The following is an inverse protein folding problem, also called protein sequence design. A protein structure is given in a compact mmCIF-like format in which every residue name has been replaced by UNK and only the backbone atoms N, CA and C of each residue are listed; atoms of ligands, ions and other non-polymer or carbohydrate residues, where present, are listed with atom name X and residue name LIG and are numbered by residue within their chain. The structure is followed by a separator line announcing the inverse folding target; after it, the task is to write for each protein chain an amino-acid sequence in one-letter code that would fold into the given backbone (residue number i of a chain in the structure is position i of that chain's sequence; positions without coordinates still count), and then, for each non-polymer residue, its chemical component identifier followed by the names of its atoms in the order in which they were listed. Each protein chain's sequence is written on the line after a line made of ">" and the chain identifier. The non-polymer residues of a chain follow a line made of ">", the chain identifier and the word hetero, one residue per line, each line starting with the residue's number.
data_IF_727972506192
#
_entry.id   IF_727972506192
#
_cell.length_a   1.000
_cell.length_b   1.000
_cell.length_c   1.000
_cell.angle_alpha   90.00
_cell.angle_beta   90.00
_cell.angle_gamma   90.00
#
_symmetry.space_group_name_H-M   'P 1'
#
loop_
_entity.id
_entity.type
_entity.pdbx_description
1 polymer ?
#
# COMPACT_ATOMS: atom_id res chain seq x y z
N UNK A 1 68.91 -5.05 -35.10
CA UNK A 1 68.02 -4.13 -35.98
C UNK A 1 66.95 -3.02 -35.14
N UNK A 2 67.36 -2.03 -35.80
CA UNK A 2 66.86 -0.46 -35.46
C UNK A 2 65.68 -0.63 -33.83
N UNK A 3 65.84 0.42 -33.13
CA UNK A 3 65.09 0.76 -32.80
C UNK A 3 64.01 1.87 -33.11
N UNK A 4 62.53 2.21 -32.82
CA UNK A 4 62.06 3.19 -32.89
C UNK A 4 61.42 3.63 -31.83
N UNK A 5 62.33 5.25 -31.74
CA UNK A 5 61.63 5.91 -29.92
C UNK A 5 60.11 7.11 -30.96
N UNK A 6 59.44 7.56 -30.17
CA UNK A 6 58.70 8.47 -30.57
C UNK A 6 57.11 8.57 -30.34
N UNK A 7 56.62 9.79 -29.42
CA UNK A 7 56.30 11.25 -29.48
C UNK A 7 55.66 11.46 -28.16
N UNK A 8 55.76 12.40 -27.24
CA UNK A 8 54.84 12.66 -26.27
C UNK A 8 54.06 13.94 -26.82
N UNK A 9 53.23 14.53 -27.16
CA UNK A 9 52.79 15.54 -27.37
C UNK A 9 52.05 15.89 -25.96
N UNK A 10 52.66 16.87 -25.24
CA UNK A 10 52.59 18.18 -24.68
C UNK A 10 51.18 19.12 -25.09
N UNK A 11 50.13 19.12 -24.49
CA UNK A 11 48.97 20.11 -25.12
C UNK A 11 48.38 20.41 -23.80
N UNK A 12 48.92 21.95 -23.74
CA UNK A 12 49.22 22.97 -23.19
C UNK A 12 47.37 24.04 -23.09
N UNK A 13 46.61 24.51 -22.72
CA UNK A 13 45.84 25.00 -22.83
C UNK A 13 45.08 25.39 -21.66
N UNK A 14 46.11 26.89 -20.89
CA UNK A 14 45.44 27.69 -19.91
C UNK A 14 44.35 28.16 -19.75
N UNK A 15 42.76 28.60 -19.28
CA UNK A 15 42.03 29.51 -19.34
C UNK A 15 41.76 29.73 -17.79
N UNK A 16 42.29 30.77 -17.46
CA UNK A 16 42.30 31.63 -16.03
C UNK A 16 40.89 31.99 -15.70
N UNK A 17 40.48 31.46 -14.51
CA UNK A 17 39.23 31.77 -13.40
C UNK A 17 39.41 32.34 -11.99
N UNK A 18 39.53 33.58 -11.99
CA UNK A 18 39.82 34.19 -10.75
C UNK A 18 39.11 33.83 -9.39
N UNK A 19 40.28 34.04 -8.24
CA UNK A 19 39.82 33.70 -7.39
C UNK A 19 39.11 34.74 -7.11
N UNK A 20 38.35 34.72 -6.16
CA UNK A 20 37.34 35.90 -4.96
C UNK A 20 37.72 35.42 -3.44
N UNK A 21 38.72 35.76 -3.00
CA UNK A 21 38.37 35.60 -1.62
C UNK A 21 37.77 36.28 -0.63
N UNK A 22 36.66 35.72 -0.23
CA UNK A 22 35.89 36.69 1.13
C UNK A 22 36.12 35.68 2.57
N UNK A 23 37.18 36.28 3.41
CA UNK A 23 37.35 35.79 4.82
C UNK A 23 36.31 37.01 5.11
N UNK A 24 35.27 36.69 6.13
CA UNK A 24 34.26 37.16 6.70
C UNK A 24 32.91 36.38 7.07
N UNK A 25 33.25 35.46 7.99
CA UNK A 25 32.18 35.87 9.46
C UNK A 25 32.32 34.62 10.53
N UNK A 26 32.73 34.39 11.08
CA UNK A 26 32.71 33.79 12.62
C UNK A 26 30.88 34.52 13.20
N UNK A 27 30.25 33.15 13.50
CA UNK A 27 29.01 33.37 14.37
C UNK A 27 28.87 31.92 14.64
N UNK A 28 29.76 31.35 15.90
CA UNK A 28 29.66 30.31 16.74
C UNK A 28 27.59 30.77 17.14
N UNK A 29 26.90 29.81 17.74
CA UNK A 29 26.03 30.04 18.97
C UNK A 29 24.97 30.84 18.84
N UNK A 30 23.88 30.18 18.57
CA UNK A 30 22.93 30.26 19.89
C UNK A 30 21.71 29.12 19.07
N UNK A 31 21.65 28.03 20.12
CA UNK A 31 20.05 27.64 20.66
C UNK A 31 19.39 28.32 20.47
N UNK A 32 18.28 27.93 19.82
CA UNK A 32 16.90 28.50 19.97
C UNK A 32 15.76 27.32 19.70
N UNK A 33 15.87 26.52 21.19
CA UNK A 33 14.24 26.12 21.74
C UNK A 33 13.49 26.75 20.95
N UNK A 34 12.85 26.15 20.00
CA UNK A 34 11.25 26.56 20.23
C UNK A 34 10.06 25.57 20.63
N UNK A 35 9.84 25.79 21.94
CA UNK A 35 8.52 25.16 22.83
C UNK A 35 7.64 25.64 21.53
N UNK A 36 6.59 24.17 21.53
CA UNK A 36 5.55 24.36 21.21
C UNK A 36 4.50 25.80 22.26
N UNK A 37 3.89 26.78 21.44
CA UNK A 37 3.11 27.41 22.59
C UNK A 37 1.82 26.42 22.76
N UNK A 38 1.97 26.41 23.96
CA UNK A 38 0.89 26.87 24.99
C UNK A 38 -0.21 27.77 24.65
N UNK A 39 -1.18 28.03 24.40
CA UNK A 39 -1.90 28.77 24.73
C UNK A 39 -3.33 28.52 24.03
N UNK A 40 -4.66 28.66 24.54
CA UNK A 40 -6.17 28.89 24.51
C UNK A 40 -6.61 29.03 23.06
N UNK A 41 -7.58 27.87 23.47
CA UNK A 41 -8.93 27.91 22.80
C UNK A 41 -9.91 27.56 23.85
N UNK A 42 -10.34 28.89 24.29
CA UNK A 42 -11.58 28.65 25.58
C UNK A 42 -12.95 27.98 24.72
N UNK A 43 -13.46 27.24 25.52
CA UNK A 43 -14.96 26.69 25.33
C UNK A 43 -15.75 27.68 24.97
N UNK A 44 -16.66 27.91 24.06
CA UNK A 44 -18.00 28.41 24.56
C UNK A 44 -19.08 27.46 24.66
N UNK A 45 -19.59 27.59 26.08
CA UNK A 45 -20.56 26.94 26.88
C UNK A 45 -21.73 28.35 26.69
N UNK A 46 -22.86 27.38 25.98
CA UNK A 46 -23.86 28.78 26.00
C UNK A 46 -24.68 27.69 25.03
N UNK A 47 -26.18 27.47 25.27
CA UNK A 47 -27.28 27.54 26.55
C UNK A 47 -28.23 26.47 26.48
N UNK A 48 -28.56 25.74 27.44
CA UNK A 48 -29.89 25.30 27.67
C UNK A 48 -30.97 25.76 26.48
N UNK A 49 -31.94 25.69 26.44
CA UNK A 49 -33.25 25.53 25.92
C UNK A 49 -33.68 26.16 24.76
N UNK A 50 -33.69 24.89 23.51
CA UNK A 50 -34.72 25.14 23.00
C UNK A 50 -36.02 23.84 22.76
N UNK A 51 -36.18 23.63 23.78
CA UNK A 51 -37.62 22.79 23.58
C UNK A 51 -38.46 22.87 22.34
N UNK A 52 -38.52 21.78 21.08
CA UNK A 52 -39.67 22.14 20.17
C UNK A 52 -39.97 20.83 19.71
N UNK A 53 -40.98 20.77 19.84
CA UNK A 53 -42.28 19.47 20.11
C UNK A 53 -41.56 18.19 19.14
N UNK A 54 -41.74 17.01 20.73
CA UNK A 54 -42.53 15.74 19.64
C UNK A 54 -43.62 15.52 18.98
N UNK A 55 -43.11 15.76 17.22
CA UNK A 55 -44.19 15.25 16.35
C UNK A 55 -44.46 14.09 16.76
N UNK A 56 -46.03 13.82 17.27
CA UNK A 56 -46.54 12.36 17.51
C UNK A 56 -46.01 11.72 15.80
N UNK A 57 -45.47 10.91 15.88
CA UNK A 57 -45.72 9.52 14.94
C UNK A 57 -47.26 9.69 14.66
N UNK A 58 -48.14 9.85 13.50
CA UNK A 58 -49.21 9.05 13.04
C UNK A 58 -48.95 8.02 13.45
N UNK A 59 -50.08 7.26 14.58
CA UNK A 59 -50.69 6.20 14.72
C UNK A 59 -50.77 4.94 13.87
N UNK A 60 -49.96 3.90 13.64
CA UNK A 60 -50.17 3.00 12.66
C UNK A 60 -51.57 2.64 12.78
N UNK A 61 -52.72 3.08 11.45
CA UNK A 61 -53.57 2.56 11.37
C UNK A 61 -53.76 1.10 11.40
N UNK A 62 -54.37 0.19 12.19
CA UNK A 62 -54.83 -0.81 11.99
C UNK A 62 -54.83 -1.52 11.34
N UNK A 63 -53.94 -2.67 9.76
CA UNK A 63 -54.54 -3.56 8.84
C UNK A 63 -54.56 -4.55 9.79
N UNK A 64 -56.07 -4.84 10.11
CA UNK A 64 -55.65 -6.20 10.59
C UNK A 64 -55.38 -7.61 10.34
N UNK A 65 -55.33 -8.81 10.95
CA UNK A 65 -54.61 -9.69 10.55
C UNK A 65 -54.26 -10.83 10.07
N UNK A 66 -53.68 -11.02 10.70
CA UNK A 66 -52.59 -12.64 11.03
C UNK A 66 -51.02 -12.10 10.73
N UNK A 67 -50.24 -11.37 11.22
CA UNK A 67 -48.96 -11.73 11.01
C UNK A 67 -48.21 -11.72 12.28
N UNK A 68 -48.97 -11.91 13.54
CA UNK A 68 -48.21 -12.32 15.02
C UNK A 68 -47.59 -13.88 15.15
N UNK A 69 -46.71 -13.83 14.27
CA UNK A 69 -45.52 -15.12 14.96
C UNK A 69 -44.42 -15.18 14.56
N UNK A 70 -43.76 -14.10 14.04
CA UNK A 70 -42.67 -13.83 13.24
C UNK A 70 -41.75 -12.77 13.66
N UNK A 71 -42.00 -12.97 14.87
CA UNK A 71 -41.34 -11.29 15.85
C UNK A 71 -40.53 -11.69 17.07
N UNK A 72 -40.51 -13.06 17.33
CA UNK A 72 -39.93 -13.97 18.68
C UNK A 72 -38.54 -14.63 17.92
N UNK A 73 -37.71 -14.22 18.02
CA UNK A 73 -36.42 -15.01 18.02
C UNK A 73 -35.61 -14.73 17.11
N UNK A 74 -35.11 -13.34 17.08
CA UNK A 74 -33.41 -12.63 16.68
C UNK A 74 -33.00 -12.97 17.68
N UNK A 75 -32.86 -14.47 18.41
CA UNK A 75 -31.12 -15.02 18.89
C UNK A 75 -29.82 -14.23 18.43
N UNK A 76 -29.65 -13.22 18.56
CA UNK A 76 -27.89 -12.79 18.37
C UNK A 76 -27.18 -13.87 18.93
N UNK A 77 -26.79 -14.35 18.36
CA UNK A 77 -25.82 -15.59 18.95
C UNK A 77 -24.44 -14.56 18.65
N UNK A 78 -23.86 -14.74 19.31
CA UNK A 78 -22.72 -13.96 19.57
C UNK A 78 -21.30 -14.59 18.76
N UNK A 79 -21.04 -14.63 17.22
CA UNK A 79 -19.99 -15.05 16.53
C UNK A 79 -18.63 -14.77 16.69
N UNK A 80 -18.05 -14.86 17.92
CA UNK A 80 -16.59 -14.80 18.06
C UNK A 80 -15.50 -15.05 17.08
N UNK A 81 -15.52 -13.74 16.09
CA UNK A 81 -14.39 -14.22 14.83
C UNK A 81 -13.32 -14.27 15.49
N UNK A 82 -12.00 -15.19 15.61
CA UNK A 82 -11.30 -15.00 15.92
C UNK A 82 -10.34 -13.50 14.84
N UNK A 83 -9.54 -12.74 15.44
CA UNK A 83 -8.94 -12.02 14.82
C UNK A 83 -7.58 -13.14 13.50
N UNK A 84 -8.13 -12.99 12.41
CA UNK A 84 -7.21 -14.03 11.65
C UNK A 84 -5.50 -12.58 11.10
N UNK A 85 -4.67 -12.89 12.53
CA UNK A 85 -3.80 -12.00 12.33
C UNK A 85 -2.72 -12.83 11.21
N UNK A 86 -1.88 -12.06 10.20
CA UNK A 86 -0.89 -12.54 9.33
C UNK A 86 0.35 -12.72 9.92
N UNK A 87 0.42 -14.66 9.83
CA UNK A 87 1.12 -14.96 10.63
C UNK A 87 3.17 -14.87 10.49
N UNK A 88 4.56 -14.99 11.10
CA UNK A 88 5.44 -14.95 10.46
C UNK A 88 5.79 -16.66 10.24
N UNK A 89 5.24 -17.09 9.64
CA UNK A 89 5.68 -18.50 9.28
C UNK A 89 6.50 -19.02 8.16
N UNK A 90 6.89 -20.11 8.16
CA UNK A 90 7.98 -20.54 6.59
C UNK A 90 7.38 -20.61 5.70
N UNK A 91 7.42 -20.69 4.61
CA UNK A 91 6.35 -20.77 3.22
C UNK A 91 5.28 -19.22 3.10
N UNK A 92 5.28 -18.71 3.91
CA UNK A 92 4.57 -17.61 3.64
C UNK A 92 4.86 -16.45 2.92
N UNK A 93 4.16 -16.07 1.63
CA UNK A 93 4.64 -15.08 0.78
C UNK A 93 4.73 -13.57 0.97
N UNK A 94 5.99 -12.84 1.10
CA UNK A 94 6.23 -11.51 1.08
C UNK A 94 6.55 -10.64 0.22
N UNK A 95 5.71 -9.66 0.61
CA UNK A 95 6.14 -8.90 -0.55
C UNK A 95 7.07 -6.88 0.20
N UNK A 96 8.40 -7.08 -0.76
CA UNK A 96 9.08 -6.30 -0.46
C UNK A 96 9.14 -5.14 -0.57
N UNK A 97 8.97 -4.01 0.70
CA UNK A 97 8.67 -2.67 0.88
C UNK A 97 9.88 -1.65 -0.01
N UNK A 98 11.09 -2.35 0.51
CA UNK A 98 12.82 -1.24 0.50
C UNK A 98 13.82 -2.44 0.24
N UNK A 99 14.55 -1.39 -0.30
CA UNK A 99 15.61 -2.62 -0.82
C UNK A 99 15.72 -2.23 -2.48
N UNK A 100 16.49 -3.12 -2.99
CA UNK A 100 16.99 -3.42 -4.64
C UNK A 100 16.27 -4.31 -4.74
N UNK A 101 15.16 -5.18 -4.30
CA UNK A 101 14.51 -6.18 -4.51
C UNK A 101 12.97 -5.58 -4.16
N UNK A 102 12.64 -4.36 -4.33
CA UNK A 102 11.11 -3.28 -4.16
C UNK A 102 10.03 -4.07 -4.87
N UNK A 103 8.94 -4.08 -4.25
CA UNK A 103 7.46 -4.53 -5.02
C UNK A 103 7.82 -6.66 -5.61
N UNK A 104 8.94 -7.07 -5.36
CA UNK A 104 8.85 -8.17 -5.65
C UNK A 104 8.22 -9.22 -4.54
N UNK A 105 7.84 -10.33 -4.98
CA UNK A 105 7.47 -11.34 -4.56
C UNK A 105 8.63 -12.05 -3.40
N UNK A 106 8.74 -12.93 -2.23
CA UNK A 106 9.46 -14.02 -1.97
C UNK A 106 8.53 -14.78 -0.94
N UNK A 107 8.95 -15.58 -0.80
CA UNK A 107 8.75 -17.04 0.22
C UNK A 107 10.32 -16.68 1.30
N UNK A 108 8.86 -16.74 3.06
CA UNK A 108 10.26 -17.06 3.87
C UNK A 108 10.82 -18.47 3.95
N UNK A 109 11.83 -19.08 3.94
CA UNK A 109 12.68 -20.00 4.11
C UNK A 109 12.97 -19.81 5.69
N UNK A 110 13.46 -19.56 6.24
CA UNK A 110 13.46 -20.32 7.49
C UNK A 110 13.89 -18.06 8.14
N UNK A 111 12.93 -18.43 9.69
CA UNK A 111 13.08 -17.66 10.64
C UNK A 111 14.81 -17.57 11.54
N UNK A 112 15.32 -16.18 10.98
CA UNK A 112 17.00 -16.63 11.40
C UNK A 112 16.83 -15.63 13.01
N UNK A 113 16.05 -14.54 13.39
CA UNK A 113 15.47 -13.73 14.67
C UNK A 113 14.22 -13.03 14.62
N UNK A 114 14.12 -12.77 15.50
CA UNK A 114 12.57 -12.03 15.42
C UNK A 114 12.23 -10.97 14.76
N UNK A 115 13.94 -10.28 14.04
CA UNK A 115 13.91 -9.16 13.39
C UNK A 115 14.15 -9.10 11.89
N UNK A 116 14.85 -10.51 11.32
CA UNK A 116 15.12 -10.80 10.66
C UNK A 116 14.43 -12.42 10.10
N UNK A 117 14.27 -12.10 8.84
CA UNK A 117 14.32 -13.30 7.85
C UNK A 117 14.92 -13.53 6.85
N UNK A 118 14.95 -14.92 6.43
CA UNK A 118 15.66 -15.89 5.19
C UNK A 118 14.76 -15.75 4.10
N UNK A 119 14.36 -14.94 3.20
CA UNK A 119 14.06 -14.58 2.15
C UNK A 119 14.31 -15.69 0.86
N UNK A 120 13.56 -16.32 0.34
CA UNK A 120 13.79 -16.99 -1.11
C UNK A 120 12.68 -16.74 -2.27
N UNK A 121 12.76 -15.92 -3.67
CA UNK A 121 11.63 -15.75 -4.66
C UNK A 121 12.25 -16.39 -5.66
N UNK A 122 11.69 -17.55 -6.19
CA UNK A 122 12.09 -18.25 -7.58
C UNK A 122 10.89 -18.03 -8.20
N UNK A 123 10.33 -16.88 -8.54
CA UNK A 123 9.44 -16.44 -9.79
C UNK A 123 10.10 -16.95 -10.98
N UNK A 124 8.96 -17.03 -11.80
CA UNK A 124 8.80 -17.55 -13.07
C UNK A 124 9.40 -16.53 -13.75
N UNK A 125 9.73 -15.35 -13.63
CA UNK A 125 10.15 -14.36 -14.46
C UNK A 125 11.89 -13.65 -14.20
N UNK A 126 12.38 -13.81 -15.05
CA UNK A 126 13.96 -13.19 -14.56
C UNK A 126 13.95 -11.97 -13.75
N UNK A 127 13.09 -10.86 -14.14
CA UNK A 127 13.05 -9.76 -13.72
C UNK A 127 12.78 -9.51 -12.37
N UNK A 128 11.48 -10.72 -11.64
CA UNK A 128 11.20 -10.88 -10.55
C UNK A 128 11.67 -11.38 -9.44
N UNK A 129 12.85 -12.04 -10.10
CA UNK A 129 13.37 -13.62 -8.92
C UNK A 129 14.39 -12.18 -8.29
N UNK A 130 13.94 -12.81 -6.91
CA UNK A 130 15.12 -12.56 -5.30
C UNK A 130 15.95 -13.72 -5.37
N UNK A 131 16.91 -13.24 -4.82
CA UNK A 131 18.06 -14.12 -4.85
C UNK A 131 17.81 -14.42 -3.05
N UNK A 132 18.64 -15.43 -2.85
CA UNK A 132 18.34 -15.80 -1.03
C UNK A 132 19.15 -15.04 -0.80
N UNK A 133 18.29 -14.77 0.09
CA UNK A 133 19.19 -13.54 1.32
C UNK A 133 18.36 -13.28 2.40
N UNK A 134 19.10 -12.43 3.39
CA UNK A 134 18.15 -12.29 4.70
C UNK A 134 17.50 -10.60 4.81
N UNK A 135 16.80 -10.47 5.20
CA UNK A 135 16.01 -9.38 4.82
C UNK A 135 15.29 -9.02 6.32
N UNK A 136 15.14 -7.82 7.22
CA UNK A 136 14.60 -7.51 8.06
C UNK A 136 13.01 -7.17 7.66
N UNK A 137 12.55 -8.03 8.86
CA UNK A 137 10.87 -8.05 9.11
C UNK A 137 10.12 -6.47 8.84
N UNK A 138 11.04 -5.34 8.95
CA UNK A 138 10.52 -3.95 8.60
C UNK A 138 10.38 -3.51 7.75
N UNK A 139 11.14 -3.95 6.55
CA UNK A 139 11.37 -4.00 4.99
C UNK A 139 9.97 -5.00 4.36
N UNK A 140 9.66 -5.43 5.29
CA UNK A 140 8.31 -6.70 4.23
C UNK A 140 6.74 -6.50 4.92
N UNK A 141 5.79 -6.56 3.79
CA UNK A 141 4.69 -6.85 4.22
C UNK A 141 4.33 -8.24 3.90
N UNK A 142 3.57 -8.69 4.67
CA UNK A 142 3.40 -10.34 5.22
C UNK A 142 1.85 -10.19 3.89
N UNK A 143 2.10 -10.97 2.94
CA UNK A 143 0.46 -11.17 2.43
C UNK A 143 0.22 -12.28 2.95
N UNK A 144 -1.33 -12.73 1.94
CA UNK A 144 -2.37 -13.56 2.58
C UNK A 144 -2.15 -15.11 1.90
N UNK A 145 -1.15 -14.81 1.40
CA UNK A 145 -0.22 -16.27 0.45
C UNK A 145 0.33 -16.95 1.11
N UNK A 146 -0.06 -18.66 1.29
CA UNK A 146 1.01 -19.65 1.62
C UNK A 146 1.48 -20.59 0.97
N UNK A 147 2.49 -21.11 1.51
CA UNK A 147 3.02 -21.97 0.69
C UNK A 147 3.04 -23.30 1.71
N UNK A 148 1.90 -24.26 1.81
CA UNK A 148 1.61 -25.20 2.79
C UNK A 148 2.69 -26.68 2.85
N UNK A 149 3.38 -26.44 2.27
CA UNK A 149 4.56 -27.88 2.16
C UNK A 149 4.99 -27.22 1.66
N UNK A 150 6.14 -26.30 2.35
CA UNK A 150 7.55 -25.93 2.63
C UNK A 150 8.26 -26.41 3.94
N UNK A 151 9.62 -27.28 3.49
CA UNK A 151 10.43 -27.84 4.65
C UNK A 151 10.84 -26.60 5.25
N UNK A 152 11.24 -26.45 6.48
CA UNK A 152 12.12 -25.20 7.09
C UNK A 152 13.72 -25.79 6.87
N UNK A 153 13.97 -24.35 6.02
CA UNK A 153 15.05 -23.96 5.58
C UNK A 153 15.57 -24.81 4.22
N UNK A 154 14.60 -24.82 3.25
CA UNK A 154 14.31 -25.71 2.11
C UNK A 154 15.20 -24.39 0.93
N UNK A 155 16.09 -25.29 -0.06
CA UNK A 155 16.37 -24.68 -1.11
C UNK A 155 16.06 -24.18 -1.75
N UNK A 156 16.49 -23.22 -2.85
CA UNK A 156 15.65 -22.09 -4.35
C UNK A 156 15.61 -23.26 -5.00
N UNK A 157 15.90 -24.75 -5.04
CA UNK A 157 15.25 -25.78 -6.10
C UNK A 157 13.94 -26.18 -5.81
N UNK A 158 14.12 -26.84 -4.34
CA UNK A 158 13.13 -27.29 -3.79
C UNK A 158 11.84 -26.00 -3.60
N UNK A 159 12.11 -24.93 -3.42
CA UNK A 159 11.32 -23.27 -3.53
C UNK A 159 10.64 -23.11 -4.49
N UNK A 160 11.19 -23.65 -5.70
CA UNK A 160 10.61 -23.53 -7.32
C UNK A 160 9.38 -24.12 -7.74
N UNK A 161 10.01 -25.60 -7.04
CA UNK A 161 8.85 -26.82 -7.15
C UNK A 161 7.85 -26.65 -6.22
N UNK A 162 7.17 -26.04 -5.18
CA UNK A 162 6.54 -25.60 -4.30
C UNK A 162 6.14 -24.21 -4.96
N UNK A 163 6.43 -23.22 -5.11
CA UNK A 163 6.02 -21.84 -5.56
C UNK A 163 5.20 -22.47 -7.23
N UNK A 164 5.48 -23.09 -7.87
CA UNK A 164 5.16 -24.01 -9.27
C UNK A 164 4.19 -24.66 -8.87
N UNK A 165 3.37 -25.34 -7.86
CA UNK A 165 2.49 -26.16 -7.55
C UNK A 165 1.68 -25.32 -6.82
N UNK A 166 1.85 -24.46 -5.96
CA UNK A 166 0.93 -23.46 -5.48
C UNK A 166 0.52 -22.54 -6.51
N UNK A 167 1.08 -21.98 -7.66
CA UNK A 167 0.67 -21.31 -8.22
C UNK A 167 0.62 -19.56 -8.33
N UNK A 168 1.60 -19.10 -7.39
CA UNK A 168 1.26 -18.23 -6.39
C UNK A 168 1.56 -17.08 -7.55
N UNK A 169 1.89 -17.11 -8.41
CA UNK A 169 1.86 -16.03 -9.65
C UNK A 169 0.47 -15.54 -10.09
N UNK A 170 -0.24 -16.40 -10.41
CA UNK A 170 -1.80 -16.60 -10.80
C UNK A 170 -2.71 -15.62 -9.73
N UNK A 171 -2.35 -16.43 -8.46
CA UNK A 171 -3.01 -16.29 -7.27
C UNK A 171 -2.58 -14.92 -6.83
N UNK A 172 -1.39 -14.11 -6.72
CA UNK A 172 -0.84 -12.96 -6.73
C UNK A 172 -1.62 -11.83 -8.03
N UNK A 173 -1.63 -12.09 -9.07
CA UNK A 173 -1.87 -11.60 -9.98
C UNK A 173 -4.13 -11.15 -10.28
N UNK A 174 -4.82 -12.21 -9.52
CA UNK A 174 -6.60 -11.86 -8.98
C UNK A 174 -6.12 -11.39 -7.72
N UNK A 175 -5.16 -11.14 -6.68
CA UNK A 175 -5.86 -10.20 -5.81
C UNK A 175 -5.72 -8.98 -5.49
N UNK A 176 -6.88 -8.42 -5.24
CA UNK A 176 -7.17 -6.71 -4.96
C UNK A 176 -5.95 -5.92 -4.91
N UNK A 177 -4.53 -6.51 -4.48
CA UNK A 177 -3.71 -5.83 -4.23
C UNK A 177 -2.46 -5.70 -5.58
N UNK A 178 -2.81 -6.61 -6.32
CA UNK A 178 -1.86 -6.88 -7.81
C UNK A 178 -2.66 -5.72 -8.55
N UNK A 179 -4.06 -6.08 -8.60
CA UNK A 179 -5.03 -5.07 -9.31
C UNK A 179 -5.04 -3.82 -9.18
N UNK A 180 -4.83 -3.21 -7.59
CA UNK A 180 -4.80 -1.65 -7.41
C UNK A 180 -3.26 -2.10 -8.01
N UNK A 181 -2.48 -1.72 -7.96
CA UNK A 181 -0.87 -1.79 -8.26
C UNK A 181 -0.97 -1.32 -9.89
N UNK A 182 -1.63 -2.52 -10.99
CA UNK A 182 -1.23 -1.97 -11.99
C UNK A 182 -2.31 -1.12 -12.55
N UNK A 183 -3.62 -0.89 -11.49
CA UNK A 183 -4.56 0.53 -11.63
C UNK A 183 -3.47 1.73 -11.50
N UNK A 184 -2.70 1.64 -10.57
CA UNK A 184 -1.77 2.71 -10.29
C UNK A 184 -1.03 3.38 -11.23
N UNK A 185 -0.32 2.38 -11.61
CA UNK A 185 1.08 2.25 -12.26
C UNK A 185 0.60 2.42 -13.93
N UNK A 186 -0.86 1.79 -14.54
CA UNK A 186 -1.12 2.83 -15.49
C UNK A 186 -1.86 3.92 -15.34
N UNK A 187 -2.12 4.56 -14.53
CA UNK A 187 -2.99 5.64 -14.04
C UNK A 187 -1.91 7.09 -14.26
N UNK A 188 -0.27 6.37 -13.63
CA UNK A 188 0.91 7.08 -13.43
C UNK A 188 1.47 7.35 -15.50
N UNK A 189 0.80 6.09 -15.79
CA UNK A 189 1.31 6.45 -17.56
C UNK A 189 0.53 6.66 -18.46
N UNK A 190 -0.47 7.52 -18.22
CA UNK A 190 -1.53 7.72 -18.88
C UNK A 190 -1.14 9.00 -19.73
N UNK A 191 -1.02 8.74 -20.95
CA UNK A 191 -1.00 9.92 -22.03
C UNK A 191 -2.48 11.17 -21.76
N UNK A 192 -1.67 12.57 -22.11
CA UNK A 192 -2.59 13.52 -21.71
C UNK A 192 -4.13 12.62 -22.42
N UNK A 193 -4.24 12.78 -23.31
CA UNK A 193 -5.34 12.44 -24.80
C UNK A 193 -6.30 11.32 -24.02
N UNK A 194 -5.52 10.22 -23.68
CA UNK A 194 -6.33 9.38 -22.53
C UNK A 194 -6.44 9.51 -21.15
N UNK A 195 -5.91 11.10 -20.54
CA UNK A 195 -7.01 11.52 -19.38
C UNK A 195 -8.30 12.15 -19.64
N UNK A 196 -8.35 13.18 -20.78
CA UNK A 196 -9.37 13.20 -21.61
C UNK A 196 -10.56 12.24 -21.47
N UNK A 197 -10.42 11.30 -22.49
CA UNK A 197 -10.93 10.47 -22.58
C UNK A 197 -11.43 9.65 -21.34
N UNK A 198 -10.53 9.28 -20.63
CA UNK A 198 -11.58 9.09 -18.97
C UNK A 198 -11.88 10.14 -18.44
N UNK A 199 -11.64 11.63 -18.05
CA UNK A 199 -12.75 12.54 -17.87
C UNK A 199 -13.99 12.12 -18.56
N UNK A 200 -14.14 11.90 -19.93
CA UNK A 200 -15.79 12.02 -20.81
C UNK A 200 -16.33 10.69 -20.61
N UNK A 201 -15.52 9.94 -19.89
CA UNK A 201 -16.02 8.45 -19.78
C UNK A 201 -16.56 8.47 -18.14
N UNK A 202 -15.76 9.22 -17.48
CA UNK A 202 -16.54 9.27 -15.76
C UNK A 202 -17.28 10.31 -15.88
N UNK A 203 -17.75 11.24 -16.81
CA UNK A 203 -18.83 12.50 -16.90
C UNK A 203 -20.09 11.18 -17.37
N UNK A 204 -19.97 10.73 -18.44
CA UNK A 204 -21.03 9.79 -18.66
C UNK A 204 -21.47 8.87 -17.93
N UNK A 205 -20.67 8.27 -16.64
CA UNK A 205 -20.78 6.88 -16.03
C UNK A 205 -21.51 7.54 -15.33
N UNK A 206 -21.28 9.01 -14.63
CA UNK A 206 -21.87 9.45 -13.38
C UNK A 206 -23.25 10.28 -13.85
N UNK A 207 -23.50 10.87 -15.28
CA UNK A 207 -24.64 10.91 -15.50
C UNK A 207 -25.96 10.11 -15.61
N UNK A 208 -25.38 9.15 -15.40
CA UNK A 208 -26.24 8.05 -16.12
C UNK A 208 -26.66 7.19 -14.69
N UNK A 209 -25.97 7.08 -13.07
CA UNK A 209 -26.24 6.97 -12.05
C UNK A 209 -26.78 8.16 -11.47
N UNK A 210 -26.81 9.14 -11.98
CA UNK A 210 -27.56 10.30 -11.69
C UNK A 210 -29.35 9.88 -11.92
N UNK A 211 -29.30 9.58 -12.78
CA UNK A 211 -30.65 9.64 -13.99
C UNK A 211 -31.29 8.34 -13.27
N UNK A 212 -30.68 6.85 -13.00
CA UNK A 212 -30.98 5.93 -11.94
C UNK A 212 -31.65 6.33 -10.62
N UNK A 213 -30.92 7.22 -9.74
CA UNK A 213 -31.09 7.58 -8.78
C UNK A 213 -32.19 8.78 -8.77
N UNK A 214 -32.22 9.81 -9.84
CA UNK A 214 -33.63 10.42 -9.72
C UNK A 214 -34.74 9.72 -9.85
N UNK A 215 -34.19 8.21 -10.73
CA UNK A 215 -36.54 7.94 -10.55
C UNK A 215 -36.53 6.83 -9.64
N UNK A 216 -35.62 6.40 -9.04
CA UNK A 216 -36.18 5.53 -7.48
C UNK A 216 -36.52 6.50 -6.95
N UNK A 217 -35.67 7.98 -6.20
CA UNK A 217 -36.23 8.94 -5.63
C UNK A 217 -37.52 9.22 -6.05
N UNK A 218 -38.02 9.63 -7.77
CA UNK A 218 -39.33 9.92 -7.64
C UNK A 218 -40.19 8.79 -7.63
N UNK A 219 -40.04 7.60 -7.26
CA UNK A 219 -40.46 6.36 -7.55
C UNK A 219 -40.98 5.99 -5.83
N UNK A 220 -40.48 6.78 -5.35
CA UNK A 220 -40.07 6.31 -3.46
C UNK A 220 -40.82 7.36 -2.85
#
# INVERSE_FOLDING_TARGET
>A
MMAKRGIFFCGQKHAGHIEIRDTRRQRSTRQRQRQPPSTLYSTPSVDSEHLLPLRACPSPRLIRSNCLQDFFAMSQEIDIKPSTWKLVEVGRVVLIRRGPYADKLAAISEIIDHKRVLVDGPSGDEEKVVPRQSIPLAHVTLTSLCLEKCPRRARTGAMRKAWEKSGIDAKWAQTGYAKKKEQQDRRRNLTDFERFKVMRLRKQARFAVQKSLSKVRAAS
#
